data_IF_427175024294
#
_entry.id   IF_427175024294
#
_cell.length_a   1.000
_cell.length_b   1.000
_cell.length_c   1.000
_cell.angle_alpha   90.00
_cell.angle_beta   90.00
_cell.angle_gamma   90.00
#
_symmetry.space_group_name_H-M   'P 1'
#
loop_
_entity.id
_entity.type
_entity.pdbx_description
1 polymer ?
#
# COMPACT_ATOMS: atom_id res chain seq x y z
N UNK A 1 -13.76 -25.80 1.44
CA UNK A 1 -13.94 -25.04 2.42
C UNK A 1 -14.10 -23.69 2.02
N UNK A 2 -14.09 -22.22 2.69
CA UNK A 2 -14.39 -21.09 2.07
C UNK A 2 -13.74 -20.41 1.89
N UNK A 3 -13.44 -19.76 0.96
CA UNK A 3 -12.21 -18.97 0.97
C UNK A 3 -12.86 -17.60 1.07
N UNK A 4 -12.05 -17.33 2.01
CA UNK A 4 -11.57 -15.58 2.87
C UNK A 4 -10.85 -14.76 2.61
N UNK A 5 -10.06 -15.09 1.36
CA UNK A 5 -9.10 -13.72 0.87
C UNK A 5 -8.29 -14.62 -0.33
N UNK A 6 -8.14 -14.18 -1.33
CA UNK A 6 -7.12 -14.51 -2.78
C UNK A 6 -6.11 -13.25 -2.66
N UNK A 7 -4.80 -13.42 -2.90
CA UNK A 7 -3.75 -12.28 -2.65
C UNK A 7 -2.57 -12.88 -3.82
N UNK A 8 -2.36 -12.15 -5.10
CA UNK A 8 -1.95 -12.62 -6.19
C UNK A 8 -0.53 -11.58 -5.75
N UNK A 9 0.17 -11.61 -5.61
CA UNK A 9 1.68 -10.65 -5.93
C UNK A 9 1.92 -10.20 -7.00
N UNK A 10 1.57 -8.72 -6.87
CA UNK A 10 1.96 -8.17 -8.08
C UNK A 10 3.03 -7.36 -8.30
N UNK A 11 4.30 -7.21 -8.84
CA UNK A 11 5.45 -6.13 -8.82
C UNK A 11 4.88 -5.55 -10.19
N UNK A 12 5.53 -4.11 -9.37
CA UNK A 12 4.99 -2.74 -9.70
C UNK A 12 5.65 -2.24 -10.77
N UNK A 13 6.52 -2.64 -11.60
CA UNK A 13 7.33 -2.72 -12.89
C UNK A 13 7.14 -3.62 -13.93
N UNK A 14 6.25 -4.48 -13.79
CA UNK A 14 5.92 -5.87 -14.35
C UNK A 14 4.48 -6.45 -14.71
N UNK A 15 3.91 -6.34 -15.49
CA UNK A 15 3.01 -6.56 -16.50
C UNK A 15 2.67 -7.89 -16.00
N UNK A 16 3.54 -8.74 -16.16
CA UNK A 16 3.47 -10.34 -15.42
C UNK A 16 3.38 -10.53 -14.26
N UNK A 17 2.01 -10.80 -14.34
CA UNK A 17 1.40 -11.86 -13.42
C UNK A 17 2.27 -12.38 -12.61
N UNK A 18 2.58 -12.25 -11.36
CA UNK A 18 3.67 -13.61 -10.84
C UNK A 18 2.51 -15.11 -10.51
N UNK A 19 3.40 -15.72 -10.99
CA UNK A 19 2.56 -17.41 -11.19
C UNK A 19 2.63 -17.97 -9.80
N UNK A 20 2.37 -17.52 -8.93
CA UNK A 20 1.87 -17.93 -7.49
C UNK A 20 0.72 -16.90 -6.52
N UNK A 21 -0.27 -17.58 -5.88
CA UNK A 21 -1.37 -16.50 -5.46
C UNK A 21 -1.00 -17.39 -4.15
N UNK A 22 -1.87 -16.23 -3.35
CA UNK A 22 -1.71 -16.83 -1.62
C UNK A 22 -3.11 -16.86 -1.28
N UNK A 23 -3.49 -18.08 -0.77
CA UNK A 23 -5.48 -18.39 -0.54
C UNK A 23 -5.16 -18.69 0.70
N UNK A 24 -6.25 -17.58 1.56
CA UNK A 24 -6.61 -17.94 3.21
C UNK A 24 -7.78 -19.15 2.62
N UNK A 25 -8.07 -20.06 3.36
CA UNK A 25 -9.23 -20.70 3.21
C UNK A 25 -9.65 -21.04 4.58
N UNK A 26 -11.03 -20.84 5.40
CA UNK A 26 -11.65 -21.14 6.32
C UNK A 26 -11.86 -22.77 6.02
N UNK A 27 -12.04 -22.94 7.02
CA UNK A 27 -12.72 -24.41 7.82
C UNK A 27 -11.83 -25.64 8.04
N UNK A 28 -12.38 -27.06 8.80
CA UNK A 28 -11.41 -28.12 9.36
C UNK A 28 -10.88 -28.47 8.30
N UNK A 29 -9.84 -29.38 7.76
CA UNK A 29 -9.08 -29.88 6.87
C UNK A 29 -9.21 -29.23 5.37
N UNK A 30 -9.22 -28.03 5.91
CA UNK A 30 -9.05 -27.10 4.42
C UNK A 30 -7.50 -27.19 3.91
N UNK A 31 -6.15 -27.14 4.46
CA UNK A 31 -5.13 -27.50 4.19
C UNK A 31 -5.06 -28.74 3.27
N UNK A 32 -5.24 -29.79 4.00
CA UNK A 32 -5.49 -31.06 3.63
C UNK A 32 -6.24 -31.01 2.25
N UNK A 33 -7.46 -30.78 1.90
CA UNK A 33 -8.33 -31.19 0.69
C UNK A 33 -7.57 -29.84 -0.22
N UNK A 34 -6.76 -28.81 0.41
CA UNK A 34 -6.55 -27.68 -0.85
C UNK A 34 -4.92 -28.49 -1.50
N UNK A 35 -4.17 -29.28 -0.66
CA UNK A 35 -2.72 -30.01 -1.02
C UNK A 35 -3.21 -30.76 -1.95
N UNK A 36 -4.35 -31.46 -1.83
CA UNK A 36 -4.93 -32.70 -2.93
C UNK A 36 -5.18 -31.80 -4.47
N UNK A 37 -5.38 -30.76 -4.84
CA UNK A 37 -5.09 -29.72 -6.15
C UNK A 37 -3.66 -29.58 -6.36
N UNK A 38 -2.60 -30.36 -5.38
CA UNK A 38 -1.69 -30.29 -6.35
C UNK A 38 -1.37 -30.90 -7.69
N UNK A 39 -0.97 -30.69 -8.43
CA UNK A 39 -0.72 -31.06 -9.93
C UNK A 39 -2.18 -31.19 -10.83
N UNK A 40 -2.96 -30.67 -10.30
CA UNK A 40 -4.35 -30.29 -10.81
C UNK A 40 -4.30 -29.13 -12.07
N UNK A 41 -4.95 -29.28 -13.29
CA UNK A 41 -4.86 -28.35 -14.08
C UNK A 41 -5.94 -27.32 -14.29
N UNK A 42 -5.24 -25.71 -14.51
CA UNK A 42 -6.25 -24.39 -14.16
C UNK A 42 -6.16 -23.99 -15.79
N UNK A 43 -7.23 -23.36 -16.61
CA UNK A 43 -6.77 -23.02 -18.17
C UNK A 43 -5.79 -23.10 -18.36
N UNK A 44 -5.26 -24.53 -18.58
CA UNK A 44 -4.04 -24.96 -19.24
C UNK A 44 -2.60 -25.29 -18.47
N UNK A 45 -2.67 -24.43 -17.13
CA UNK A 45 -2.08 -24.46 -16.63
C UNK A 45 -2.13 -25.34 -15.14
N UNK A 46 -0.55 -25.91 -15.37
CA UNK A 46 -0.30 -26.98 -13.72
C UNK A 46 -0.34 -26.27 -12.39
N UNK A 47 -1.15 -26.89 -11.34
CA UNK A 47 -1.13 -25.99 -10.20
C UNK A 47 -0.17 -26.46 -9.22
N UNK A 48 0.72 -25.72 -8.86
CA UNK A 48 1.45 -26.75 -7.34
C UNK A 48 0.88 -25.90 -6.22
N UNK A 49 0.64 -26.99 -5.05
CA UNK A 49 -0.12 -26.47 -4.26
C UNK A 49 0.40 -26.65 -2.89
N UNK A 50 1.12 -25.75 -2.16
CA UNK A 50 2.15 -25.61 -0.89
C UNK A 50 2.05 -25.07 0.32
N UNK A 51 2.22 -26.04 1.34
CA UNK A 51 1.37 -25.16 2.43
C UNK A 51 2.54 -23.71 2.58
N UNK A 52 2.08 -22.90 3.20
CA UNK A 52 2.50 -21.33 2.74
C UNK A 52 4.22 -21.48 4.25
N UNK A 53 5.09 -21.45 3.80
CA UNK A 53 6.43 -21.25 4.58
C UNK A 53 6.37 -20.08 5.69
N UNK A 54 5.62 -19.39 5.99
CA UNK A 54 5.40 -18.51 6.77
C UNK A 54 4.40 -18.02 7.21
N UNK A 55 4.25 -17.91 8.44
CA UNK A 55 2.31 -17.66 9.01
C UNK A 55 2.10 -16.21 8.01
N UNK A 56 0.93 -15.94 7.58
CA UNK A 56 0.88 -15.70 6.30
C UNK A 56 0.24 -14.45 6.98
N UNK A 57 0.53 -14.06 7.97
CA UNK A 57 -0.10 -12.31 9.03
C UNK A 57 0.43 -11.43 8.59
N UNK A 58 1.75 -11.35 8.36
CA UNK A 58 2.79 -10.25 8.07
C UNK A 58 3.15 -10.62 6.70
N UNK A 59 3.10 -11.17 5.79
CA UNK A 59 3.28 -11.42 4.29
C UNK A 59 1.97 -10.59 4.01
N UNK A 60 0.69 -11.23 4.42
CA UNK A 60 -1.07 -10.51 3.70
C UNK A 60 -1.14 -9.17 3.59
N UNK A 61 -0.33 -9.12 5.09
CA UNK A 61 0.05 -7.17 5.44
C UNK A 61 0.64 -6.43 4.46
N UNK A 62 1.77 -7.04 4.60
CA UNK A 62 2.35 -6.59 3.36
C UNK A 62 2.06 -6.15 1.77
N UNK A 63 1.20 -7.64 1.11
CA UNK A 63 0.77 -7.70 0.23
C UNK A 63 -0.38 -7.09 0.08
N UNK A 64 -1.14 -6.67 0.63
CA UNK A 64 -2.15 -5.43 0.81
C UNK A 64 -1.47 -3.98 1.03
N UNK A 65 -0.95 -3.68 1.78
CA UNK A 65 0.16 -2.41 1.60
C UNK A 65 0.50 -1.95 0.45
N UNK A 66 1.07 -3.31 -0.63
CA UNK A 66 1.53 -3.20 -1.68
C UNK A 66 0.81 -3.31 -2.40
N UNK A 67 -0.46 -3.74 -2.60
CA UNK A 67 -1.27 -3.62 -3.73
C UNK A 67 -2.46 -2.25 -3.16
N UNK A 68 -2.73 -1.79 -2.48
CA UNK A 68 -2.95 -0.50 -2.17
C UNK A 68 -2.23 0.55 -1.87
N UNK A 69 -0.84 0.43 -2.70
CA UNK A 69 0.16 1.37 -2.68
C UNK A 69 0.10 1.47 -4.33
N UNK A 70 0.23 0.70 -4.86
CA UNK A 70 0.08 0.44 -6.57
C UNK A 70 -0.96 0.72 -7.23
N UNK A 71 -2.18 0.96 -6.73
CA UNK A 71 -3.28 1.51 -7.19
C UNK A 71 -3.51 3.27 -6.63
N UNK A 72 -2.29 3.68 -5.40
CA UNK A 72 -2.30 5.00 -4.69
C UNK A 72 -2.02 6.06 -5.52
N UNK A 73 -2.50 7.38 -5.77
CA UNK A 73 -2.06 8.23 -6.40
C UNK A 73 -1.03 8.86 -5.44
N UNK A 74 -0.04 9.38 -5.78
CA UNK A 74 0.80 9.88 -5.04
C UNK A 74 1.36 11.24 -5.50
N UNK A 75 1.44 12.04 -4.59
CA UNK A 75 1.58 13.46 -4.58
C UNK A 75 2.80 14.19 -3.98
N UNK A 76 3.48 14.96 -4.77
CA UNK A 76 4.38 16.17 -3.93
C UNK A 76 3.57 17.13 -2.87
N UNK A 77 4.27 17.08 -1.71
CA UNK A 77 3.79 18.25 -0.94
C UNK A 77 4.39 19.24 -0.32
N UNK A 78 4.45 20.53 -0.66
CA UNK A 78 5.20 21.30 0.28
C UNK A 78 4.63 22.07 0.91
N UNK A 79 5.19 23.11 1.58
CA UNK A 79 4.69 24.31 2.64
C UNK A 79 4.32 24.16 3.69
N UNK A 80 4.71 23.02 4.47
CA UNK A 80 4.57 22.21 5.75
C UNK A 80 5.91 22.78 6.60
N UNK A 81 5.38 23.48 7.58
CA UNK A 81 6.47 23.43 8.39
C UNK A 81 8.06 22.47 8.96
N UNK A 82 8.69 22.71 8.08
CA UNK A 82 10.25 22.00 8.37
C UNK A 82 11.09 21.87 9.59
N UNK A 83 10.63 22.96 10.00
CA UNK A 83 11.49 22.88 11.98
C UNK A 83 10.90 21.56 12.50
N UNK A 84 9.75 20.87 12.50
CA UNK A 84 8.67 20.30 12.93
C UNK A 84 9.45 18.75 12.86
N UNK A 85 9.72 17.87 13.72
CA UNK A 85 10.14 16.34 13.75
C UNK A 85 9.27 15.78 12.64
N UNK A 86 10.11 15.21 11.80
CA UNK A 86 9.33 14.13 10.90
C UNK A 86 8.84 13.12 11.11
N UNK A 87 8.37 12.59 12.14
CA UNK A 87 7.32 12.10 12.90
C UNK A 87 5.68 13.11 12.66
N UNK A 88 5.99 14.34 13.12
CA UNK A 88 5.35 14.97 13.64
C UNK A 88 4.72 15.65 12.33
N UNK A 89 5.60 15.98 11.23
CA UNK A 89 4.57 16.39 9.74
C UNK A 89 4.47 14.90 9.54
N UNK A 90 4.61 13.80 9.07
CA UNK A 90 4.03 12.50 8.75
C UNK A 90 2.74 12.68 9.27
N UNK A 91 2.40 12.28 10.49
CA UNK A 91 0.74 12.70 10.99
C UNK A 91 0.24 13.54 10.79
N UNK A 92 0.85 15.09 10.43
CA UNK A 92 0.15 16.16 10.48
C UNK A 92 -0.62 15.71 8.85
N UNK A 93 0.39 15.49 7.87
CA UNK A 93 -0.02 15.20 6.67
C UNK A 93 -0.74 13.40 6.01
N UNK A 94 -1.19 12.75 7.45
CA UNK A 94 -1.79 11.59 7.43
C UNK A 94 -3.33 12.31 7.41
N UNK A 95 -3.40 12.88 8.76
CA UNK A 95 -4.16 13.61 9.60
C UNK A 95 -5.21 14.71 7.97
N UNK A 96 -4.58 15.52 7.63
CA UNK A 96 -4.88 16.63 6.54
C UNK A 96 -5.50 15.58 5.15
N UNK A 97 -5.34 14.67 4.93
CA UNK A 97 -5.01 14.17 3.47
C UNK A 97 -6.42 12.87 3.66
N UNK A 98 -6.55 12.71 5.17
CA UNK A 98 -7.64 11.66 5.29
C UNK A 98 -8.74 11.73 4.48
N UNK A 99 -9.47 12.61 4.25
CA UNK A 99 -10.91 13.11 3.95
C UNK A 99 -10.46 12.86 2.60
N UNK A 100 -9.37 12.29 1.56
CA UNK A 100 -8.89 12.20 0.24
C UNK A 100 -9.45 10.89 0.06
N UNK A 101 -8.95 9.97 1.50
CA UNK A 101 -8.69 8.47 1.05
C UNK A 101 -8.03 8.02 2.01
N UNK A 102 -7.71 6.82 1.88
CA UNK A 102 -6.42 6.10 2.69
C UNK A 102 -5.14 6.27 2.02
N UNK A 103 -4.61 7.04 2.71
CA UNK A 103 -3.33 7.41 2.82
C UNK A 103 -2.14 6.56 3.61
N UNK A 104 -2.00 5.96 2.60
CA UNK A 104 -0.86 4.52 2.51
C UNK A 104 0.25 4.95 2.99
N UNK A 105 0.76 5.55 2.36
CA UNK A 105 2.44 6.28 2.68
C UNK A 105 2.76 7.91 2.63
N UNK A 106 3.74 8.17 3.61
CA UNK A 106 4.09 9.27 3.52
C UNK A 106 5.59 9.27 3.38
N UNK A 107 6.34 9.79 2.97
CA UNK A 107 7.89 9.85 2.50
C UNK A 107 8.01 11.13 2.71
N UNK A 108 8.75 11.68 3.56
CA UNK A 108 9.51 13.09 4.00
C UNK A 108 11.09 13.45 3.51
N UNK A 109 10.93 14.04 2.38
CA UNK A 109 12.73 13.78 1.74
C UNK A 109 13.21 14.71 2.32
N UNK A 110 14.55 13.98 2.52
CA UNK A 110 15.82 15.38 2.69
C UNK A 110 15.95 15.80 1.81
N UNK A 111 16.46 16.95 2.33
CA UNK A 111 17.40 17.69 1.23
C UNK A 111 18.51 17.81 1.33
N UNK A 112 18.99 17.28 0.35
CA UNK A 112 20.77 16.88 0.11
C UNK A 112 21.86 17.96 0.17
N UNK A 113 21.33 18.96 0.29
CA UNK A 113 22.00 20.75 0.32
C UNK A 113 21.99 21.07 1.89
N UNK A 114 20.91 20.46 2.31
CA UNK A 114 20.98 20.71 4.10
C UNK A 114 19.58 19.84 4.37
N UNK A 115 20.07 18.68 5.25
CA UNK A 115 19.78 17.75 5.73
C UNK A 115 18.46 18.23 6.81
N UNK A 116 18.77 19.02 7.64
CA UNK A 116 18.13 19.84 8.56
C UNK A 116 16.78 20.23 8.26
N UNK A 117 16.46 20.62 6.50
CA UNK A 117 15.23 21.24 6.10
C UNK A 117 14.81 20.38 4.95
N UNK A 118 13.59 19.58 5.18
CA UNK A 118 13.34 18.44 4.55
C UNK A 118 12.69 19.67 2.92
N UNK A 119 12.61 18.89 2.02
CA UNK A 119 12.33 19.61 0.61
C UNK A 119 10.50 19.84 0.21
N UNK A 120 10.66 18.58 0.42
CA UNK A 120 9.14 17.96 0.20
C UNK A 120 8.85 16.72 0.56
N UNK A 121 7.54 16.38 0.41
CA UNK A 121 7.53 15.39 1.21
C UNK A 121 6.27 14.12 -0.03
N UNK A 122 6.39 13.41 -0.09
CA UNK A 122 5.54 12.53 -0.67
C UNK A 122 4.68 11.80 0.13
N UNK A 123 2.85 12.11 -0.77
CA UNK A 123 1.49 11.23 0.65
C UNK A 123 0.96 10.43 -0.65
N UNK A 124 1.01 9.65 -0.89
CA UNK A 124 0.49 7.84 -1.63
C UNK A 124 -0.94 8.05 -0.90
N UNK A 125 -2.04 8.27 -1.45
CA UNK A 125 -3.40 8.02 -1.44
C UNK A 125 -3.99 7.39 -1.77
N UNK A 126 -4.49 6.39 -1.45
CA UNK A 126 -6.07 4.96 -1.99
C UNK A 126 -7.19 5.13 -1.72
N UNK A 127 -7.41 5.92 -2.79
CA UNK A 127 -9.18 5.87 -2.98
C UNK A 127 -10.18 6.35 -4.32
N UNK A 128 -11.31 6.58 -4.09
CA UNK A 128 -11.72 6.86 -5.57
C UNK A 128 -11.94 8.02 -5.49
N UNK A 129 -11.29 9.27 -6.69
CA UNK A 129 -11.12 10.65 -6.49
C UNK A 129 -10.30 11.07 -5.66
N UNK A 130 -8.93 10.32 -5.56
CA UNK A 130 -8.42 10.30 -4.37
C UNK A 130 -7.32 11.89 -4.97
N UNK A 131 -6.88 11.53 -6.54
CA UNK A 131 -6.56 12.93 -6.97
C UNK A 131 -6.85 14.16 -6.78
N UNK A 132 -8.30 13.76 -7.19
CA UNK A 132 -9.14 15.20 -7.65
C UNK A 132 -8.95 16.26 -5.99
N UNK A 133 -9.32 14.92 -4.91
CA UNK A 133 -9.80 15.30 -3.47
C UNK A 133 -8.42 16.10 -2.67
N UNK A 134 -7.13 15.24 -3.10
CA UNK A 134 -5.85 16.11 -2.95
C UNK A 134 -5.56 17.41 -3.33
N UNK A 135 -5.74 17.85 -4.29
CA UNK A 135 -5.87 18.48 -5.57
C UNK A 135 -6.85 19.98 -4.83
N UNK A 136 -8.05 19.73 -4.11
CA UNK A 136 -8.46 20.78 -3.39
C UNK A 136 -8.53 21.47 -2.50
N UNK A 137 -7.30 20.39 -2.23
CA UNK A 137 -6.91 20.70 -0.30
C UNK A 137 -5.35 21.74 -0.39
N UNK A 138 -5.16 22.16 -2.25
CA UNK A 138 -4.19 22.86 -2.42
C UNK A 138 -3.86 24.50 -2.15
N UNK A 139 -3.00 24.67 -1.28
CA UNK A 139 -3.34 26.29 -0.25
C UNK A 139 -3.96 26.12 0.57
N UNK A 140 -4.70 24.89 1.08
CA UNK A 140 -4.95 24.95 2.52
C UNK A 140 -4.31 24.87 3.83
N UNK A 141 -4.44 25.25 4.83
CA UNK A 141 -3.58 25.69 6.04
C UNK A 141 -3.48 24.77 6.51
N UNK A 142 -2.38 23.90 7.21
CA UNK A 142 -1.79 22.86 7.83
C UNK A 142 -0.90 23.12 9.31
N UNK A 143 -1.78 24.04 10.48
CA UNK A 143 -0.99 24.47 11.40
C UNK A 143 -0.12 25.54 11.14
N UNK A 144 -0.86 26.94 10.57
CA UNK A 144 0.20 28.16 9.98
C UNK A 144 0.77 28.09 8.37
N UNK A 145 0.91 26.68 8.21
CA UNK A 145 1.25 26.80 7.00
C UNK A 145 0.60 26.46 5.72
N UNK A 146 0.65 27.10 4.90
CA UNK A 146 -0.11 26.86 3.15
C UNK A 146 0.64 25.60 2.84
N UNK A 147 -0.35 24.26 2.29
CA UNK A 147 0.32 23.73 1.69
C UNK A 147 0.21 24.12 -0.05
N UNK A 148 1.32 23.51 -0.70
CA UNK A 148 1.37 23.61 -2.45
C UNK A 148 1.74 22.42 -2.73
#
# INVERSE_FOLDING_TARGET
GKVKSVCIPHAYYSSTIKRYAYIEILGKKAIERALKLSGSEMDGHKLVVTPPLRQMKKARRKSLKTDRYSRSKTMDVRGYDTSLPRKIIKSALVKHFSSCGEVVEVEVMPNLRNPKTPKFAYVSIYGEGAKEKALQLNGSDMGGFKLV
#
